data_IF_299726118963
#
_entry.id   IF_299726118963
#
_cell.length_a   1.000
_cell.length_b   1.000
_cell.length_c   1.000
_cell.angle_alpha   90.00
_cell.angle_beta   90.00
_cell.angle_gamma   90.00
#
_symmetry.space_group_name_H-M   'P 1'
#
loop_
_entity.id
_entity.type
_entity.pdbx_description
1 polymer ?
#
# COMPACT_ATOMS: atom_id res chain seq x y z
N UNK A 1 -2.00 6.90 -3.57
CA UNK A 1 -2.61 5.57 -5.08
C UNK A 1 -1.67 5.39 -5.37
N UNK A 2 -1.17 4.68 -6.34
CA UNK A 2 0.35 4.48 -7.35
C UNK A 2 -0.11 3.05 -7.45
N UNK A 3 0.39 2.40 -8.68
CA UNK A 3 0.65 1.05 -8.63
C UNK A 3 1.26 -0.01 -7.78
N UNK A 4 1.10 -1.44 -8.11
CA UNK A 4 1.69 -2.28 -6.85
C UNK A 4 3.05 -2.25 -7.06
N UNK A 5 3.97 -1.94 -6.26
CA UNK A 5 5.23 -1.85 -5.97
C UNK A 5 6.00 -0.34 -6.27
N UNK A 6 5.16 0.80 -6.60
CA UNK A 6 5.15 1.71 -6.84
C UNK A 6 6.18 2.44 -5.48
N UNK A 7 5.62 2.09 -4.33
CA UNK A 7 6.53 2.57 -2.75
C UNK A 7 5.68 3.07 -2.01
N UNK A 8 4.57 2.48 -1.86
CA UNK A 8 3.63 3.06 -1.48
C UNK A 8 3.53 2.99 0.01
N UNK A 9 3.91 1.99 0.91
CA UNK A 9 4.29 1.51 2.03
C UNK A 9 5.30 1.93 2.80
N UNK A 10 6.80 2.08 1.56
CA UNK A 10 7.71 2.69 2.18
C UNK A 10 8.01 4.55 2.78
N UNK A 11 6.86 5.17 1.49
CA UNK A 11 6.44 6.25 1.84
C UNK A 11 5.68 6.16 2.85
N UNK A 12 4.60 6.12 3.12
CA UNK A 12 3.58 5.44 3.98
C UNK A 12 4.87 5.46 5.55
N UNK A 13 4.99 4.73 5.67
CA UNK A 13 6.00 4.46 7.06
C UNK A 13 7.14 6.20 6.93
N UNK A 14 7.42 6.37 6.11
CA UNK A 14 8.21 7.77 6.28
C UNK A 14 7.27 9.03 7.25
N UNK A 15 6.35 8.80 5.92
CA UNK A 15 4.99 9.88 6.27
C UNK A 15 4.40 9.65 8.07
N UNK A 16 4.07 8.77 8.41
CA UNK A 16 3.98 8.03 9.94
C UNK A 16 4.48 8.84 11.16
N UNK A 17 6.37 8.63 11.05
CA UNK A 17 6.85 9.47 11.35
C UNK A 17 6.93 10.82 11.62
N UNK A 18 6.81 11.34 10.09
CA UNK A 18 6.57 12.60 10.18
C UNK A 18 5.08 13.42 10.83
N UNK A 19 4.12 12.86 10.61
CA UNK A 19 2.74 13.01 10.85
C UNK A 19 2.25 12.91 12.01
N UNK A 20 3.09 11.91 12.77
CA UNK A 20 2.88 11.32 14.04
C UNK A 20 1.41 10.76 14.31
N UNK A 21 0.18 10.47 12.95
CA UNK A 21 -0.77 9.68 12.42
C UNK A 21 -0.35 8.21 12.52
N UNK A 22 -1.04 6.88 12.44
CA UNK A 22 -1.26 5.66 12.02
C UNK A 22 -1.30 5.33 10.40
N UNK A 23 -0.24 4.34 10.16
CA UNK A 23 -0.97 3.97 9.08
C UNK A 23 -1.80 2.41 8.79
N UNK A 24 -2.64 2.83 7.94
CA UNK A 24 -3.88 1.40 7.99
C UNK A 24 -3.46 1.31 6.61
N UNK A 25 -2.99 -0.33 6.30
CA UNK A 25 -2.57 -0.78 4.98
C UNK A 25 -3.20 -2.10 5.46
N UNK A 26 -4.90 -1.67 4.33
CA UNK A 26 -5.44 -3.02 4.08
C UNK A 26 -4.72 -4.38 3.44
N UNK A 27 -3.84 -4.33 2.72
CA UNK A 27 -3.16 -5.32 2.35
C UNK A 27 -2.30 -5.87 3.15
N UNK A 28 -1.72 -5.71 4.52
CA UNK A 28 -0.78 -5.53 5.90
C UNK A 28 -1.90 -6.65 6.67
N UNK A 29 -3.17 -6.03 6.99
CA UNK A 29 -4.51 -6.40 7.70
C UNK A 29 -4.70 -7.80 6.86
N UNK A 30 -4.70 -7.83 5.94
CA UNK A 30 -5.36 -9.04 4.89
C UNK A 30 -4.45 -10.12 5.08
N UNK A 31 -2.81 -10.22 4.89
CA UNK A 31 -2.16 -10.66 5.28
C UNK A 31 -1.86 -11.52 6.93
N UNK A 32 -2.07 -10.35 7.63
CA UNK A 32 -1.98 -10.91 9.21
C UNK A 32 -3.11 -11.34 9.29
N UNK A 33 -4.38 -11.68 8.49
CA UNK A 33 -5.45 -12.05 8.96
C UNK A 33 -5.42 -13.49 8.12
N UNK A 34 -4.59 -13.44 7.30
CA UNK A 34 -4.38 -14.90 6.33
C UNK A 34 -3.66 -15.64 7.20
N UNK A 35 -2.48 -15.31 7.77
CA UNK A 35 -1.08 -15.54 8.56
C UNK A 35 -1.91 -16.29 10.04
N UNK A 36 -3.12 -15.37 10.71
CA UNK A 36 -3.96 -15.85 11.66
C UNK A 36 -4.79 -17.23 11.35
N UNK A 37 -4.88 -17.42 9.92
CA UNK A 37 -5.92 -18.40 9.96
C UNK A 37 -7.37 -18.34 9.82
N UNK A 38 -7.57 -16.31 9.97
CA UNK A 38 -9.07 -16.17 10.36
C UNK A 38 -9.89 -15.90 9.50
N UNK A 39 -11.53 -15.94 9.83
CA UNK A 39 -12.58 -16.34 8.49
C UNK A 39 -12.00 -15.18 7.44
N UNK A 40 -11.49 -14.15 7.71
CA UNK A 40 -11.19 -12.91 6.43
C UNK A 40 -10.16 -13.44 6.10
N UNK A 41 -9.32 -14.16 6.99
CA UNK A 41 -7.65 -14.51 5.96
C UNK A 41 -8.21 -15.89 5.30
N UNK A 42 -9.13 -16.89 5.32
CA UNK A 42 -9.63 -17.79 4.61
C UNK A 42 -10.11 -17.28 3.24
N UNK A 43 -11.11 -16.19 3.19
CA UNK A 43 -11.69 -15.40 2.23
C UNK A 43 -11.23 -14.84 1.07
N UNK A 44 -10.06 -14.12 1.84
CA UNK A 44 -9.24 -13.07 1.12
C UNK A 44 -8.49 -13.93 0.51
N UNK A 45 -7.53 -14.72 1.05
CA UNK A 45 -6.42 -15.56 0.18
C UNK A 45 -6.75 -16.19 -1.26
N UNK A 46 -7.85 -16.63 -1.82
CA UNK A 46 -7.79 -17.12 -3.06
C UNK A 46 -7.11 -15.65 -4.09
N UNK A 47 -8.18 -14.45 -3.72
CA UNK A 47 -7.84 -12.94 -4.36
C UNK A 47 -6.53 -12.97 -4.74
N UNK A 48 -6.02 -12.36 -3.54
CA UNK A 48 -4.74 -12.22 -2.89
C UNK A 48 -3.60 -13.10 -4.02
N UNK A 49 -3.82 -14.49 -3.53
CA UNK A 49 -2.59 -15.61 -4.57
C UNK A 49 -3.06 -15.23 -5.88
N UNK A 50 -3.96 -15.07 -6.63
CA UNK A 50 -4.22 -14.82 -7.29
C UNK A 50 -3.81 -13.04 -8.54
N UNK A 51 -3.64 -12.10 -7.60
CA UNK A 51 -3.47 -11.13 -7.78
C UNK A 51 -4.58 -10.21 -8.14
N UNK A 52 -5.62 -10.70 -7.55
CA UNK A 52 -7.09 -9.91 -7.24
C UNK A 52 -7.53 -9.49 -6.22
N UNK A 53 -8.48 -8.47 -6.81
CA UNK A 53 -8.93 -7.42 -5.76
C UNK A 53 -10.18 -8.23 -4.69
N UNK A 54 -9.60 -8.20 -3.52
CA UNK A 54 -10.82 -8.49 -2.57
C UNK A 54 -12.15 -8.06 -2.43
N UNK A 55 -13.11 -8.65 -2.74
CA UNK A 55 -14.79 -7.84 -2.23
C UNK A 55 -14.99 -6.81 -1.59
N UNK A 56 -15.09 -5.81 -2.65
CA UNK A 56 -15.33 -4.25 -1.77
C UNK A 56 -15.93 -4.30 -0.11
N UNK A 57 -17.59 -4.64 0.00
CA UNK A 57 -17.68 -4.80 0.93
C UNK A 57 -16.91 -5.25 2.00
N UNK A 58 -15.97 -6.73 2.01
CA UNK A 58 -15.36 -7.34 3.21
C UNK A 58 -14.11 -5.86 2.97
N UNK A 59 -13.19 -5.12 2.53
CA UNK A 59 -12.62 -4.54 2.55
C UNK A 59 -13.15 -3.06 3.49
N UNK A 60 -13.94 -2.60 2.67
CA UNK A 60 -14.68 -1.97 3.55
C UNK A 60 -15.45 -2.05 5.21
N UNK A 61 -15.67 -2.99 5.29
CA UNK A 61 -16.05 -3.45 6.82
C UNK A 61 -14.73 -3.59 7.54
N UNK A 62 -13.45 -4.41 7.06
CA UNK A 62 -12.38 -4.45 7.68
C UNK A 62 -11.83 -2.66 7.56
N UNK A 63 -11.87 -1.88 7.19
CA UNK A 63 -11.38 -0.36 7.19
C UNK A 63 -12.47 0.35 8.14
N UNK A 64 -13.18 0.26 8.59
CA UNK A 64 -14.90 0.64 9.04
C UNK A 64 -14.38 0.45 10.55
N UNK A 65 -13.89 -0.86 10.88
CA UNK A 65 -13.64 -1.12 12.28
C UNK A 65 -11.97 -0.49 12.06
N UNK A 66 -11.05 -0.85 11.85
CA UNK A 66 -9.77 0.13 11.83
C UNK A 66 -9.58 1.45 12.73
N UNK A 67 -10.38 2.04 11.63
CA UNK A 67 -10.13 3.87 11.60
C UNK A 67 -11.08 4.10 12.66
N UNK A 68 -11.72 3.20 13.43
CA UNK A 68 -12.82 3.57 14.44
C UNK A 68 -11.58 3.56 15.90
N UNK A 69 -10.69 2.64 15.60
CA UNK A 69 -9.71 2.82 16.77
C UNK A 69 -9.39 4.38 17.49
N UNK A 70 -8.89 3.86 18.76
CA UNK A 70 -8.54 5.63 19.34
C UNK A 70 -7.31 5.77 18.56
N UNK A 71 -6.36 5.12 18.05
CA UNK A 71 -4.95 5.81 17.10
C UNK A 71 -5.45 6.27 15.92
N UNK A 72 -6.46 6.48 15.36
CA UNK A 72 -6.82 6.95 14.15
C UNK A 72 -7.71 8.10 14.32
N UNK A 73 -7.90 8.53 15.51
CA UNK A 73 -8.47 10.00 16.01
C UNK A 73 -8.05 11.28 15.42
N UNK A 74 -6.79 11.34 15.32
CA UNK A 74 -5.71 12.53 14.81
C UNK A 74 -5.86 12.69 13.58
N UNK A 75 -6.41 11.32 13.21
CA UNK A 75 -6.24 11.01 11.04
C UNK A 75 -4.92 10.03 11.22
N UNK A 76 -5.21 9.56 9.83
CA UNK A 76 -4.51 8.16 9.55
C UNK A 76 -4.12 8.48 8.09
N UNK A 77 -3.19 7.41 8.09
CA UNK A 77 -2.85 6.98 6.53
C UNK A 77 -3.09 6.41 5.93
N UNK A 78 -4.16 6.05 4.90
CA UNK A 78 -4.50 4.82 4.15
C UNK A 78 -3.47 4.42 2.96
N UNK A 79 -3.17 3.45 3.06
CA UNK A 79 -2.38 2.22 2.17
C UNK A 79 -2.50 1.60 1.78
N UNK A 80 -3.30 0.94 0.28
CA UNK A 80 -3.83 0.31 -0.54
C UNK A 80 -5.12 0.46 -0.66
N UNK A 81 -5.89 1.41 0.37
CA UNK A 81 -7.30 1.91 -0.21
C UNK A 81 -7.45 3.33 -0.53
N UNK A 82 -8.65 3.77 -1.15
CA UNK A 82 -9.22 2.66 -1.93
C UNK A 82 -9.08 2.39 -2.95
N UNK A 83 -9.15 1.25 -3.95
CA UNK A 83 -8.71 0.64 -5.10
C UNK A 83 -9.68 0.41 -5.70
N UNK A 84 -10.92 0.82 -5.89
CA UNK A 84 -12.06 0.95 -6.95
C UNK A 84 -13.36 2.51 -6.62
N UNK A 85 -13.29 2.97 -7.41
CA UNK A 85 -14.73 3.83 -6.75
C UNK A 85 -15.71 3.04 -6.14
N UNK A 86 -16.20 2.37 -5.94
CA UNK A 86 -17.54 1.79 -4.71
C UNK A 86 -16.84 2.12 -3.72
N UNK A 87 -15.24 1.82 -3.50
CA UNK A 87 -14.56 1.65 -2.22
C UNK A 87 -14.34 3.37 -1.75
N UNK A 88 -13.97 3.85 -2.69
CA UNK A 88 -13.78 5.61 -2.68
C UNK A 88 -15.50 5.99 -2.01
N UNK A 89 -16.38 6.33 -2.58
CA UNK A 89 -17.14 6.31 -2.80
C UNK A 89 -18.21 5.94 -1.22
N UNK A 90 -17.57 4.49 -0.88
CA UNK A 90 -17.98 4.35 0.65
C UNK A 90 -17.39 4.79 1.49
N UNK A 91 -15.91 5.46 1.19
CA UNK A 91 -14.97 5.92 1.99
C UNK A 91 -15.51 7.44 2.34
N UNK A 92 -15.82 8.35 1.36
CA UNK A 92 -16.38 9.62 1.63
C UNK A 92 -17.35 9.62 2.70
N UNK A 93 -18.65 8.19 2.88
CA UNK A 93 -19.21 8.34 4.04
C UNK A 93 -18.77 8.36 5.13
N UNK A 94 -17.16 7.58 5.26
CA UNK A 94 -16.96 6.88 6.87
C UNK A 94 -15.80 7.99 7.30
N UNK A 95 -15.30 8.99 6.49
CA UNK A 95 -14.49 9.53 6.99
C UNK A 95 -13.61 11.10 5.61
N UNK A 96 -13.15 12.09 6.01
CA UNK A 96 -13.17 13.05 5.44
C UNK A 96 -11.64 12.65 4.76
N UNK A 97 -11.50 12.89 3.57
CA UNK A 97 -10.23 12.76 2.81
C UNK A 97 -9.54 13.86 2.59
N UNK A 98 -8.49 14.56 3.45
CA UNK A 98 -7.92 15.72 2.89
C UNK A 98 -6.83 15.70 1.50
N UNK A 99 -6.55 14.82 1.08
CA UNK A 99 -5.24 14.86 0.04
C UNK A 99 -5.16 12.97 -0.34
N UNK A 100 -5.34 12.60 -1.78
CA UNK A 100 -4.89 11.80 -2.25
C UNK A 100 -3.56 12.03 -2.87
N UNK A 101 -2.34 11.29 -2.29
CA UNK A 101 -1.26 11.43 -2.82
C UNK A 101 -0.94 10.43 -3.82
N UNK A 102 -0.60 10.29 -5.03
CA UNK A 102 -0.57 9.22 -6.01
C UNK A 102 1.46 9.21 -6.32
N UNK A 103 1.34 8.04 -6.14
CA UNK A 103 3.19 7.74 -6.51
C UNK A 103 2.87 7.46 -7.98
N UNK A 104 3.81 8.42 -9.24
CA UNK A 104 3.72 7.85 -10.84
C UNK A 104 4.71 7.16 -10.98
N UNK A 105 4.79 5.91 -11.39
CA UNK A 105 5.89 4.90 -11.40
C UNK A 105 5.41 4.17 -12.56
N UNK A 106 6.69 4.20 -13.91
CA UNK A 106 5.66 2.88 -14.80
C UNK A 106 5.88 2.00 -14.70
N UNK A 107 5.26 0.82 -15.37
CA UNK A 107 5.22 -0.54 -14.84
C UNK A 107 6.82 -1.21 -15.16
N UNK A 108 7.55 -0.73 -16.32
CA UNK A 108 8.83 -1.20 -16.70
C UNK A 108 9.36 -1.10 -15.17
N UNK A 109 9.38 -0.15 -14.72
CA UNK A 109 10.17 -0.06 -13.40
C UNK A 109 9.20 -0.48 -12.03
N UNK A 110 8.29 -1.08 -12.01
CA UNK A 110 6.96 -1.91 -11.12
C UNK A 110 7.92 -3.31 -11.25
N UNK A 111 8.00 -3.79 -12.33
CA UNK A 111 8.59 -5.17 -12.67
C UNK A 111 9.64 -5.31 -11.85
N UNK A 112 10.82 -4.54 -12.32
CA UNK A 112 12.11 -4.65 -11.16
C UNK A 112 11.83 -4.76 -9.93
N UNK A 113 11.14 -3.39 -9.51
CA UNK A 113 10.76 -3.44 -8.33
C UNK A 113 10.25 -4.51 -7.54
N UNK A 114 9.03 -5.27 -8.19
CA UNK A 114 8.54 -6.58 -7.20
C UNK A 114 9.53 -7.77 -7.09
N UNK A 115 10.21 -8.42 -8.29
CA UNK A 115 10.85 -9.09 -8.28
C UNK A 115 12.63 -9.08 -7.39
N UNK A 116 12.91 -7.60 -6.96
CA UNK A 116 13.68 -7.12 -5.91
C UNK A 116 13.55 -7.72 -4.18
N UNK A 117 11.98 -7.43 -4.66
CA UNK A 117 11.43 -7.08 -3.46
C UNK A 117 11.39 -7.92 -2.16
N UNK A 118 11.90 -7.98 -1.05
CA UNK A 118 11.58 -8.96 0.45
C UNK A 118 11.18 -8.41 1.15
N UNK A 119 10.76 -9.43 1.96
CA UNK A 119 9.44 -8.93 3.05
C UNK A 119 9.64 -9.63 4.50
N UNK A 120 9.76 -9.36 5.51
CA UNK A 120 9.71 -10.18 7.02
C UNK A 120 8.30 -10.55 7.60
N UNK A 121 8.13 -11.43 7.40
CA UNK A 121 6.94 -12.41 7.50
C UNK A 121 6.30 -11.99 9.44
N UNK A 122 7.24 -11.55 9.94
CA UNK A 122 6.80 -11.53 11.53
C UNK A 122 6.49 -9.89 11.51
N UNK A 123 7.42 -8.99 11.60
CA UNK A 123 6.89 -7.73 11.34
C UNK A 123 6.59 -6.63 9.99
N UNK A 124 6.43 -7.65 9.28
CA UNK A 124 5.78 -6.70 8.13
C UNK A 124 6.78 -5.72 7.31
N UNK A 125 8.00 -5.76 7.97
CA UNK A 125 9.34 -4.90 7.08
C UNK A 125 9.31 -4.70 5.65
N UNK A 126 9.91 -4.17 4.93
CA UNK A 126 10.02 -4.39 3.71
C UNK A 126 11.13 -3.75 3.38
N UNK A 127 11.91 -4.52 1.98
CA UNK A 127 13.40 -4.58 1.62
C UNK A 127 13.55 -4.82 0.12
N UNK A 128 14.39 -4.27 -0.45
CA UNK A 128 14.82 -4.26 -1.67
C UNK A 128 16.44 -4.73 -1.84
N UNK A 129 16.49 -5.83 -2.42
CA UNK A 129 17.70 -6.19 -2.80
C UNK A 129 19.19 -4.76 -3.36
N UNK A 130 18.27 -4.21 -4.14
CA UNK A 130 19.80 -3.03 -4.52
C UNK A 130 19.19 -1.64 -3.96
N UNK A 131 17.74 -1.44 -3.61
CA UNK A 131 17.86 0.35 -3.30
C UNK A 131 17.26 0.29 -1.85
N UNK A 132 17.03 -0.36 -1.50
CA UNK A 132 17.07 -0.71 0.16
C UNK A 132 17.48 -2.14 0.40
N UNK A 133 18.95 -2.63 0.52
CA UNK A 133 18.84 -3.98 1.43
C UNK A 133 19.08 -3.58 2.57
N UNK A 134 18.70 -5.32 3.39
CA UNK A 134 18.90 -5.05 4.65
C UNK A 134 20.73 -5.18 5.36
N UNK A 135 21.19 -5.10 6.28
CA UNK A 135 22.32 -4.80 6.73
C UNK A 135 23.01 -6.10 6.58
N UNK A 136 22.24 -7.31 6.75
CA UNK A 136 22.49 -8.59 6.58
C UNK A 136 22.00 -9.47 5.37
N UNK A 137 22.17 -9.75 4.90
CA UNK A 137 21.91 -10.76 3.34
C UNK A 137 20.08 -11.79 4.16
N UNK A 138 19.33 -11.13 3.74
CA UNK A 138 17.98 -12.45 4.12
C UNK A 138 17.32 -12.17 5.54
N UNK A 139 18.12 -11.36 5.85
CA UNK A 139 17.72 -10.95 7.85
C UNK A 139 17.15 -9.59 8.13
N UNK A 140 15.76 -9.45 8.77
CA UNK A 140 15.50 -8.39 8.89
C UNK A 140 15.82 -7.14 10.28
N UNK A 141 16.11 -6.06 9.48
CA UNK A 141 17.04 -5.17 10.57
C UNK A 141 15.93 -5.08 11.48
N UNK A 142 14.58 -4.92 11.70
CA UNK A 142 14.21 -4.27 12.60
C UNK A 142 13.88 -5.82 13.44
N UNK A 143 13.41 -6.68 13.16
CA UNK A 143 13.52 -8.44 14.54
C UNK A 143 14.10 -9.25 14.38
N UNK A 144 15.31 -9.13 13.14
CA UNK A 144 16.02 -10.60 13.21
C UNK A 144 15.54 -11.70 12.14
N UNK A 145 14.28 -11.76 11.96
CA UNK A 145 13.87 -12.75 11.15
C UNK A 145 14.41 -12.76 9.63
N UNK A 146 13.63 -13.98 9.50
CA UNK A 146 14.49 -14.14 7.81
C UNK A 146 13.36 -13.42 7.07
N UNK A 147 13.86 -12.95 5.67
CA UNK A 147 13.41 -12.20 5.00
C UNK A 147 12.50 -13.39 3.17
N UNK A 148 11.39 -13.01 3.33
CA UNK A 148 10.86 -13.87 2.43
C UNK A 148 10.54 -12.94 1.03
N UNK A 149 10.49 -13.48 -0.08
CA UNK A 149 9.73 -13.27 -1.54
C UNK A 149 8.32 -12.94 -1.57
N UNK A 150 7.16 -12.28 -1.64
CA UNK A 150 5.98 -12.42 -1.30
C UNK A 150 5.25 -13.51 -2.70
N UNK A 151 4.54 -14.30 -2.50
CA UNK A 151 3.43 -14.88 -3.21
C UNK A 151 3.14 -14.55 -4.36
N UNK A 152 2.85 -13.08 -4.39
CA UNK A 152 2.34 -11.98 -4.74
C UNK A 152 3.19 -11.35 -5.69
N UNK A 153 4.48 -11.39 -5.68
CA UNK A 153 5.57 -10.38 -6.16
C UNK A 153 5.96 -11.82 -7.13
N UNK A 154 5.56 -12.52 -7.92
CA UNK A 154 5.92 -13.43 -9.16
C UNK A 154 5.66 -12.56 -10.37
N UNK A 155 6.42 -12.81 -11.20
CA UNK A 155 6.27 -12.05 -12.58
C UNK A 155 4.39 -12.19 -13.22
N UNK A 156 4.27 -13.15 -13.32
CA UNK A 156 2.92 -13.78 -13.65
C UNK A 156 1.62 -13.01 -12.62
N UNK A 157 2.17 -12.97 -11.67
CA UNK A 157 1.19 -12.52 -10.81
C UNK A 157 1.39 -11.19 -11.03
N UNK A 158 2.29 -10.68 -10.57
CA UNK A 158 2.61 -8.63 -10.85
C UNK A 158 1.81 -8.17 -12.60
N UNK A 159 2.10 -8.69 -13.46
CA UNK A 159 1.45 -8.43 -14.66
C UNK A 159 -0.09 -8.62 -14.20
N UNK A 160 -0.90 -9.49 -13.58
CA UNK A 160 -2.01 -9.64 -13.74
C UNK A 160 -2.67 -8.45 -12.16
N UNK A 161 -1.81 -8.38 -11.40
CA UNK A 161 -1.83 -6.82 -10.98
C UNK A 161 -1.97 -5.47 -11.09
N UNK A 162 -0.42 -5.81 -11.88
CA UNK A 162 -0.76 -4.10 -12.88
C UNK A 162 -2.06 -3.76 -13.51
N UNK A 163 -2.16 -4.93 -14.11
CA UNK A 163 -3.79 -5.06 -15.44
C UNK A 163 -4.89 -4.51 -14.22
N UNK A 164 -5.16 -5.35 -13.39
CA UNK A 164 -5.69 -4.73 -12.34
C UNK A 164 -6.05 -3.57 -11.59
N UNK A 165 -4.64 -2.98 -11.41
CA UNK A 165 -4.37 -1.68 -11.27
C UNK A 165 -5.01 -0.51 -12.06
N UNK A 166 -4.48 -0.93 -13.41
CA UNK A 166 -4.78 -0.12 -14.44
C UNK A 166 -7.08 -0.05 -14.50
N UNK A 167 -7.49 -0.92 -14.67
CA UNK A 167 -8.68 -1.21 -14.95
C UNK A 167 -9.20 -0.44 -13.80
N UNK A 168 -9.37 -0.57 -12.26
CA UNK A 168 -10.08 -0.88 -11.73
C UNK A 168 -9.29 0.42 -10.16
N UNK A 169 -8.40 0.96 -10.21
CA UNK A 169 -7.74 1.80 -9.27
C UNK A 169 -7.03 2.60 -9.83
N UNK A 170 -6.56 3.27 -11.07
CA UNK A 170 -6.28 3.95 -11.99
C UNK A 170 -7.44 5.34 -11.76
N UNK A 171 -8.26 4.79 -12.21
CA UNK A 171 -9.69 5.41 -12.67
C UNK A 171 -9.93 6.88 -10.80
N UNK A 172 -9.61 6.20 -9.89
CA UNK A 172 -9.24 7.02 -8.72
C UNK A 172 -8.42 8.00 -8.51
N UNK A 173 -7.62 8.47 -10.01
CA UNK A 173 -6.79 9.70 -10.11
C UNK A 173 -7.80 11.18 -10.66
N UNK A 174 -8.94 10.32 -11.50
CA UNK A 174 -9.90 11.11 -12.11
C UNK A 174 -10.89 11.62 -10.92
N UNK A 175 -11.04 10.37 -10.06
CA UNK A 175 -11.98 10.73 -8.90
C UNK A 175 -12.03 12.05 -7.84
N UNK A 176 -10.15 11.75 -7.33
CA UNK A 176 -9.62 12.71 -6.54
C UNK A 176 -9.77 13.78 -7.33
N UNK A 177 -8.88 14.31 -8.61
CA UNK A 177 -8.94 15.04 -9.23
C UNK A 177 -9.95 15.77 -9.30
N UNK A 178 -10.88 15.61 -9.40
CA UNK A 178 -12.30 16.38 -10.15
C UNK A 178 -12.78 17.07 -8.22
N UNK A 179 -12.24 16.89 -7.41
CA UNK A 179 -12.38 16.78 -5.82
C UNK A 179 -11.32 17.96 -5.28
N UNK A 180 -10.41 18.19 -6.26
CA UNK A 180 -9.27 18.58 -6.32
C UNK A 180 -7.96 18.08 -5.00
N UNK A 181 -8.60 17.24 -4.76
CA UNK A 181 -7.92 16.03 -3.90
C UNK A 181 -6.42 15.63 -3.90
N UNK A 182 -6.36 15.60 -5.89
CA UNK A 182 -4.97 14.99 -6.04
C UNK A 182 -3.56 15.56 -6.13
N UNK A 183 -2.55 14.85 -5.34
CA UNK A 183 -1.66 15.24 -5.75
C UNK A 183 -0.61 14.20 -6.12
N UNK A 184 -0.07 14.54 -7.46
CA UNK A 184 0.56 13.71 -8.01
C UNK A 184 2.12 13.55 -8.31
N UNK A 185 3.22 12.80 -7.45
CA UNK A 185 4.27 12.75 -7.34
C UNK A 185 5.02 12.08 -8.50
N UNK A 186 6.05 12.25 -8.86
CA UNK A 186 7.40 11.15 -9.29
C UNK A 186 8.12 10.34 -8.31
N UNK A 187 7.51 9.31 -8.49
CA UNK A 187 7.73 7.47 -7.73
C UNK A 187 9.61 7.39 -8.24
N UNK A 188 10.02 7.74 -9.71
CA UNK A 188 11.27 6.60 -10.11
C UNK A 188 12.00 7.40 -9.26
N UNK A 189 12.47 8.34 -8.49
CA UNK A 189 13.45 9.00 -7.67
C UNK A 189 14.04 7.98 -6.70
N UNK A 190 15.53 8.38 -6.06
CA UNK A 190 15.81 7.52 -5.08
C UNK A 190 15.01 7.42 -3.71
N UNK A 191 14.43 6.58 -2.74
CA UNK A 191 13.50 6.87 -1.79
C UNK A 191 13.56 8.23 -0.75
N UNK A 192 14.90 8.68 -0.72
CA UNK A 192 14.84 10.01 -0.18
C UNK A 192 14.51 11.28 -0.68
N UNK A 193 14.85 11.05 -2.17
CA UNK A 193 13.96 12.65 -2.88
C UNK A 193 12.47 12.00 -3.13
N UNK A 194 11.80 11.05 -3.12
CA UNK A 194 10.78 10.65 -3.49
C UNK A 194 9.76 11.01 -2.17
N UNK A 195 10.46 11.14 -0.72
CA UNK A 195 10.04 11.19 0.45
C UNK A 195 10.00 12.90 0.38
N UNK A 196 11.26 13.82 0.35
CA UNK A 196 11.08 15.07 -0.14
C UNK A 196 10.22 15.78 -0.73
N UNK A 197 10.20 15.39 -2.22
CA UNK A 197 9.19 15.43 -3.05
C UNK A 197 6.85 15.00 -2.45
N UNK A 198 7.19 14.37 -1.43
CA UNK A 198 5.87 14.14 -1.07
C UNK A 198 5.64 15.05 0.26
N UNK A 199 6.67 15.19 1.19
CA UNK A 199 6.31 16.46 2.14
C UNK A 199 5.85 17.92 1.25
N UNK A 200 7.21 18.37 0.30
CA UNK A 200 6.92 18.96 -0.12
C UNK A 200 5.41 19.34 -0.82
N UNK A 201 4.80 18.28 -1.48
CA UNK A 201 3.60 18.21 -2.00
C UNK A 201 2.20 18.33 -1.34
N UNK A 202 2.69 17.78 -0.05
CA UNK A 202 1.79 18.01 1.23
C UNK A 202 1.66 19.27 1.72
N UNK A 203 2.97 19.93 2.30
CA UNK A 203 2.97 21.09 2.61
C UNK A 203 3.02 20.78 3.97
N UNK A 204 4.45 19.50 4.24
CA UNK A 204 4.71 19.67 5.38
C UNK A 204 6.13 20.16 6.01
#
# INVERSE_FOLDING_TARGET
LGAPGAGKGTLASYLVEKMGVPSVSTGNILREAIKNNTPLGQSAKQFMDAGQLVPDGVVIGMLKERIAEPDCKNGFILDGFPRTIPQAEALDTIATIDCALSLEVPDEVIEGRMTGRRVCLKCGASYHIKANPPRQADTCDVCGDKLHIRKDDKPDVVQHRLATYHEQTEPLKDYYGKQGKLKSIDGTQGIRQTEQIAVQALGL
#
